data_IF_188803811920
#
_entry.id   IF_188803811920
#
_cell.length_a   1.000
_cell.length_b   1.000
_cell.length_c   1.000
_cell.angle_alpha   90.00
_cell.angle_beta   90.00
_cell.angle_gamma   90.00
#
_symmetry.space_group_name_H-M   'P 1'
#
loop_
_entity.id
_entity.type
_entity.pdbx_description
1 polymer ?
#
# COMPACT_ATOMS: atom_id res chain seq x y z
N UNK A 1 9.60 -57.42 50.66
CA UNK A 1 8.65 -57.32 50.35
C UNK A 1 9.21 -55.73 49.56
N UNK A 2 10.08 -55.46 48.66
CA UNK A 2 10.78 -54.00 48.12
C UNK A 2 10.67 -53.86 46.74
N UNK A 3 9.99 -54.57 45.82
CA UNK A 3 10.21 -54.62 44.32
C UNK A 3 9.21 -53.33 43.94
N UNK A 4 8.10 -53.11 44.56
CA UNK A 4 6.96 -52.77 43.71
C UNK A 4 7.29 -51.03 44.43
N UNK A 5 7.96 -50.53 45.20
CA UNK A 5 8.09 -49.21 44.96
C UNK A 5 9.11 -48.42 43.67
N UNK A 6 10.32 -49.26 43.21
CA UNK A 6 10.96 -48.84 42.39
C UNK A 6 10.59 -48.71 41.13
N UNK A 7 9.57 -49.44 40.89
CA UNK A 7 8.90 -49.93 39.53
C UNK A 7 7.62 -48.61 39.18
N UNK A 8 7.27 -48.30 40.24
CA UNK A 8 6.18 -46.91 40.72
C UNK A 8 7.30 -45.95 40.54
N UNK A 9 8.40 -45.10 41.14
CA UNK A 9 9.29 -44.45 40.95
C UNK A 9 9.81 -44.34 39.52
N UNK A 10 9.73 -45.12 38.77
CA UNK A 10 10.86 -45.35 37.58
C UNK A 10 9.63 -44.96 36.71
N UNK A 11 8.38 -45.24 36.86
CA UNK A 11 7.44 -44.94 35.66
C UNK A 11 7.29 -43.65 35.91
N UNK A 12 6.93 -42.89 37.11
CA UNK A 12 6.57 -41.46 37.47
C UNK A 12 7.91 -41.03 37.10
N UNK A 13 8.96 -41.07 36.74
CA UNK A 13 9.95 -40.39 36.05
C UNK A 13 9.56 -39.94 34.61
N UNK A 14 9.59 -41.66 33.84
CA UNK A 14 9.31 -41.46 32.48
C UNK A 14 8.07 -40.66 32.01
N UNK A 15 7.47 -40.52 32.77
CA UNK A 15 6.05 -40.31 32.50
C UNK A 15 6.23 -38.11 32.79
N UNK A 16 6.72 -37.91 33.64
CA UNK A 16 7.27 -36.39 34.02
C UNK A 16 8.10 -35.55 32.65
N UNK A 17 9.48 -36.51 32.20
CA UNK A 17 10.50 -36.54 31.07
C UNK A 17 9.58 -36.34 30.32
N UNK A 18 8.26 -37.06 29.73
CA UNK A 18 7.68 -37.22 28.08
C UNK A 18 6.82 -36.15 28.30
N UNK A 19 6.20 -36.04 29.88
CA UNK A 19 5.20 -34.46 29.85
C UNK A 19 6.19 -32.99 29.30
N UNK A 20 7.36 -32.90 30.02
CA UNK A 20 8.40 -31.84 29.62
C UNK A 20 8.79 -32.20 28.28
N UNK A 21 9.20 -33.25 27.63
CA UNK A 21 9.45 -32.95 26.14
C UNK A 21 8.15 -32.51 25.22
N UNK A 22 7.29 -33.40 25.75
CA UNK A 22 5.56 -33.01 25.23
C UNK A 22 5.54 -31.32 24.97
N UNK A 23 5.76 -30.82 26.26
CA UNK A 23 5.46 -29.47 26.38
C UNK A 23 6.43 -28.54 25.77
N UNK A 24 7.47 -28.50 25.57
CA UNK A 24 8.78 -28.61 24.86
C UNK A 24 8.60 -28.07 23.37
N UNK A 25 8.23 -29.53 22.62
CA UNK A 25 7.40 -29.69 21.56
C UNK A 25 6.61 -29.05 21.06
N UNK A 26 5.35 -28.55 21.76
CA UNK A 26 4.33 -28.48 21.55
C UNK A 26 4.69 -26.95 21.66
N UNK A 27 5.41 -25.63 22.67
CA UNK A 27 5.98 -24.35 22.45
C UNK A 27 6.99 -24.06 21.42
N UNK A 28 7.66 -25.09 20.55
CA UNK A 28 8.46 -25.02 19.32
C UNK A 28 7.58 -25.13 18.27
N UNK A 29 6.76 -25.72 18.34
CA UNK A 29 5.61 -25.96 16.75
C UNK A 29 4.70 -24.67 17.25
N UNK A 30 4.34 -24.05 18.05
CA UNK A 30 3.52 -22.85 18.06
C UNK A 30 4.72 -21.92 17.57
N UNK A 31 5.73 -21.70 18.23
CA UNK A 31 6.35 -20.39 17.83
C UNK A 31 7.03 -20.80 16.20
N UNK A 32 7.16 -21.68 15.75
CA UNK A 32 7.29 -21.63 14.07
C UNK A 32 5.95 -21.34 13.68
N UNK A 33 4.94 -21.63 13.89
CA UNK A 33 3.42 -21.25 13.15
C UNK A 33 3.62 -19.85 12.84
N UNK A 34 3.81 -19.19 13.53
CA UNK A 34 3.61 -17.30 13.69
C UNK A 34 4.73 -17.24 13.23
N UNK A 35 5.83 -17.81 12.78
CA UNK A 35 6.62 -16.73 11.57
C UNK A 35 6.06 -17.25 10.55
N UNK A 36 5.67 -17.65 9.76
CA UNK A 36 4.81 -18.22 8.33
C UNK A 36 3.72 -16.68 7.79
N UNK A 37 2.91 -16.55 8.99
CA UNK A 37 2.15 -15.18 8.84
C UNK A 37 2.53 -14.04 8.12
N UNK A 38 3.50 -13.80 8.18
CA UNK A 38 4.23 -12.59 8.34
C UNK A 38 4.70 -12.07 6.99
N UNK A 39 4.77 -13.21 5.64
CA UNK A 39 5.01 -12.48 4.79
C UNK A 39 4.54 -12.77 3.46
N UNK A 40 3.21 -11.96 3.46
CA UNK A 40 2.95 -12.16 1.94
C UNK A 40 3.84 -10.22 1.12
N UNK A 41 4.29 -10.71 0.70
CA UNK A 41 4.83 -9.31 -0.01
C UNK A 41 4.53 -9.20 -1.17
N UNK A 42 3.72 -8.01 -1.21
CA UNK A 42 2.35 -7.49 -2.48
C UNK A 42 3.58 -7.54 -4.09
N UNK A 43 3.11 -7.92 -4.68
CA UNK A 43 3.80 -7.68 -6.49
C UNK A 43 3.57 -7.14 -6.93
N UNK A 44 2.57 -5.86 -6.58
CA UNK A 44 2.22 -4.49 -6.94
C UNK A 44 3.83 -3.70 -6.18
N UNK A 45 4.05 -4.05 -5.11
CA UNK A 45 5.18 -3.11 -4.32
C UNK A 45 6.63 -3.54 -4.52
N UNK A 46 6.66 -4.83 -5.11
CA UNK A 46 7.98 -5.69 -5.70
C UNK A 46 8.77 -4.52 -7.16
N UNK A 47 6.80 -4.72 -8.40
CA UNK A 47 7.47 -3.97 -9.53
C UNK A 47 7.78 -2.48 -9.15
N UNK A 48 6.78 -1.84 -8.35
CA UNK A 48 7.02 -0.73 -8.28
C UNK A 48 8.68 -0.20 -7.68
N UNK A 49 9.13 -1.25 -6.68
CA UNK A 49 10.47 -0.87 -6.02
C UNK A 49 11.42 -1.32 -7.06
N UNK A 50 10.97 -2.20 -8.03
CA UNK A 50 12.08 -2.13 -9.14
C UNK A 50 11.96 -1.24 -10.22
N UNK A 51 11.04 -0.89 -10.50
CA UNK A 51 11.31 0.34 -11.45
C UNK A 51 11.52 1.50 -10.90
N UNK A 52 10.98 2.44 -9.20
CA UNK A 52 12.15 3.43 -8.90
C UNK A 52 13.38 2.99 -8.59
N UNK A 53 13.94 1.54 -8.61
CA UNK A 53 15.64 1.71 -8.47
C UNK A 53 16.16 1.87 -9.84
N UNK A 54 15.20 1.27 -10.79
CA UNK A 54 15.92 0.93 -12.30
C UNK A 54 16.15 2.48 -13.38
N UNK A 55 15.00 3.68 -12.47
CA UNK A 55 14.42 4.54 -13.16
C UNK A 55 15.72 5.93 -12.26
N UNK A 56 15.76 5.18 -10.99
CA UNK A 56 16.22 6.19 -9.79
C UNK A 56 15.15 7.62 -9.83
N UNK A 57 13.93 7.20 -9.27
CA UNK A 57 12.54 7.69 -8.90
C UNK A 57 13.29 7.79 -7.58
N UNK A 58 13.16 8.91 -6.83
CA UNK A 58 13.15 9.49 -5.48
C UNK A 58 12.40 9.18 -4.63
N UNK A 59 10.70 9.45 -5.08
CA UNK A 59 9.72 9.06 -4.70
C UNK A 59 8.38 9.21 -5.36
N UNK A 60 7.59 8.16 -4.96
CA UNK A 60 5.94 7.93 -5.40
C UNK A 60 5.12 7.42 -4.59
N UNK A 61 3.85 8.33 -4.98
CA UNK A 61 2.33 7.76 -4.18
C UNK A 61 1.79 6.77 -5.25
N UNK A 62 1.17 5.76 -4.88
CA UNK A 62 0.24 5.15 -5.53
C UNK A 62 -1.08 4.91 -5.10
N UNK A 63 -2.03 5.01 -6.10
CA UNK A 63 -3.09 4.81 -5.81
C UNK A 63 -4.09 4.02 -7.02
N UNK A 64 -4.34 2.59 -6.88
CA UNK A 64 -4.84 1.70 -7.48
C UNK A 64 -6.95 1.97 -7.20
N UNK A 65 -7.69 2.39 -8.45
CA UNK A 65 -9.12 2.36 -8.28
C UNK A 65 -9.52 1.02 -9.00
N UNK A 66 -10.62 0.46 -8.42
CA UNK A 66 -10.85 -0.42 -9.37
C UNK A 66 -13.04 -0.46 -8.80
N UNK A 67 -13.79 -0.16 -9.93
CA UNK A 67 -15.56 -0.02 -9.42
C UNK A 67 -15.54 1.30 -8.55
N UNK A 68 -15.01 2.20 -8.81
CA UNK A 68 -14.98 4.08 -8.46
C UNK A 68 -14.40 3.80 -6.80
N UNK A 69 -14.28 2.81 -5.93
CA UNK A 69 -13.00 2.22 -5.18
C UNK A 69 -11.83 2.39 -5.12
N UNK A 70 -11.10 2.97 -4.08
CA UNK A 70 -9.46 2.76 -4.06
C UNK A 70 -9.63 1.32 -3.18
N UNK A 71 -8.47 0.30 -3.86
CA UNK A 71 -8.42 -1.09 -3.80
C UNK A 71 -6.72 -1.15 -3.02
N UNK A 72 -6.16 -0.13 -3.69
CA UNK A 72 -4.37 -0.24 -2.63
C UNK A 72 -4.06 1.25 -2.74
N UNK A 73 -3.41 2.25 -1.74
CA UNK A 73 -2.74 3.07 -1.61
C UNK A 73 -0.82 2.94 -1.11
N UNK A 74 0.08 3.20 -1.79
CA UNK A 74 1.36 3.10 -1.80
C UNK A 74 2.01 4.35 -1.60
N UNK A 75 3.23 4.34 -0.65
CA UNK A 75 3.64 5.86 -0.38
C UNK A 75 5.79 4.96 -0.15
N UNK A 76 6.06 5.88 -1.35
CA UNK A 76 7.62 4.92 -1.48
C UNK A 76 8.39 6.06 -1.44
N UNK A 77 9.67 5.64 -1.01
CA UNK A 77 10.68 6.80 -0.93
C UNK A 77 10.72 7.66 -0.25
N UNK A 78 11.15 8.98 -0.76
CA UNK A 78 11.49 10.15 -0.25
C UNK A 78 10.68 11.09 -1.30
N UNK A 79 9.53 12.23 -0.31
CA UNK A 79 9.59 13.52 -1.25
C UNK A 79 10.53 14.50 -1.49
N UNK A 80 11.17 14.69 -0.65
CA UNK A 80 12.15 15.29 -0.41
C UNK A 80 13.83 14.70 -0.11
N UNK A 81 14.87 14.73 -0.94
CA UNK A 81 16.05 13.79 -0.49
C UNK A 81 16.84 14.78 0.48
N UNK A 82 17.06 16.05 -0.03
CA UNK A 82 18.17 17.00 0.76
C UNK A 82 17.39 17.17 2.34
N UNK A 83 15.90 17.17 2.20
CA UNK A 83 15.58 17.13 4.34
C UNK A 83 14.94 15.79 4.76
N UNK A 84 15.58 14.49 3.89
CA UNK A 84 15.05 13.11 4.31
C UNK A 84 13.29 13.39 4.38
N UNK A 85 12.46 13.65 3.86
CA UNK A 85 11.20 13.73 3.96
C UNK A 85 10.26 12.51 3.41
N UNK A 86 10.08 11.32 3.71
CA UNK A 86 9.53 10.42 3.43
C UNK A 86 8.45 10.65 2.57
N UNK A 87 7.64 10.14 1.87
CA UNK A 87 6.27 10.12 0.99
C UNK A 87 5.48 10.03 1.74
N UNK A 88 4.20 10.76 1.82
CA UNK A 88 3.15 10.47 2.82
C UNK A 88 2.18 11.17 1.84
N UNK A 89 0.54 10.36 2.32
CA UNK A 89 -0.53 11.02 1.79
C UNK A 89 -0.67 12.75 1.88
N UNK A 90 0.00 13.61 2.55
CA UNK A 90 0.13 14.99 2.66
C UNK A 90 1.06 15.57 1.55
N UNK A 91 1.71 14.45 0.88
CA UNK A 91 3.20 14.89 0.19
C UNK A 91 2.40 15.33 -0.99
N UNK A 92 2.91 16.91 -1.76
CA UNK A 92 2.67 17.16 -2.82
C UNK A 92 3.16 17.17 -3.81
N UNK A 93 2.95 16.70 -5.22
CA UNK A 93 3.10 16.63 -6.60
C UNK A 93 3.55 17.47 -7.44
N UNK A 94 4.03 18.05 -8.38
CA UNK A 94 3.74 18.77 -9.56
C UNK A 94 3.46 17.92 -10.47
N UNK A 95 2.19 17.92 -10.93
CA UNK A 95 1.51 16.89 -11.74
C UNK A 95 1.41 17.12 -13.10
N UNK A 96 2.26 18.49 -13.62
CA UNK A 96 2.89 19.25 -15.10
C UNK A 96 1.70 18.55 -15.68
N UNK A 97 1.27 18.26 -17.01
CA UNK A 97 0.63 18.00 -17.97
C UNK A 97 -0.63 17.24 -17.65
N UNK A 98 -0.64 16.38 -16.29
CA UNK A 98 -1.77 16.04 -16.74
C UNK A 98 -2.82 16.91 -15.99
N UNK A 99 -2.58 18.38 -15.76
CA UNK A 99 -3.64 19.38 -15.36
C UNK A 99 -4.13 19.29 -16.73
N UNK A 100 -3.99 19.22 -17.38
CA UNK A 100 -5.03 19.04 -18.57
C UNK A 100 -5.87 18.40 -18.95
N UNK A 101 -6.13 17.51 -18.22
CA UNK A 101 -7.18 16.44 -17.47
C UNK A 101 -8.09 17.50 -17.04
N UNK A 102 -7.75 18.06 -16.00
CA UNK A 102 -8.77 18.58 -15.06
C UNK A 102 -9.50 20.04 -15.99
N UNK A 103 -8.27 20.27 -16.68
CA UNK A 103 -8.99 21.56 -17.50
C UNK A 103 -10.12 20.96 -18.92
N UNK A 104 -9.47 20.27 -19.69
CA UNK A 104 -10.55 19.49 -19.92
C UNK A 104 -11.85 19.08 -19.50
N UNK A 105 -12.16 18.53 -18.71
CA UNK A 105 -13.06 18.18 -17.58
C UNK A 105 -13.90 19.71 -17.40
N UNK A 106 -13.10 20.65 -16.91
CA UNK A 106 -14.03 21.88 -16.91
C UNK A 106 -14.59 22.46 -17.99
N UNK A 107 -13.91 21.98 -18.95
CA UNK A 107 -14.24 22.59 -20.31
C UNK A 107 -15.65 22.16 -20.76
N UNK A 108 -15.67 20.88 -20.51
CA UNK A 108 -16.90 20.00 -21.03
C UNK A 108 -17.92 20.31 -19.68
N UNK A 109 -17.64 20.51 -18.62
CA UNK A 109 -18.69 20.62 -17.86
C UNK A 109 -19.32 22.51 -18.00
N UNK A 110 -18.54 22.85 -18.50
CA UNK A 110 -18.95 24.36 -18.94
C UNK A 110 -20.15 24.16 -20.48
N UNK A 111 -19.58 23.29 -21.43
CA UNK A 111 -20.36 23.05 -22.46
C UNK A 111 -21.88 22.05 -21.89
N UNK A 112 -21.65 21.46 -20.88
CA UNK A 112 -22.79 21.02 -20.18
C UNK A 112 -23.53 21.90 -19.76
N UNK A 113 -23.15 22.72 -19.28
CA UNK A 113 -24.06 24.29 -18.70
C UNK A 113 -24.35 24.97 -19.67
N UNK A 114 -24.15 24.76 -20.63
CA UNK A 114 -24.80 26.00 -22.42
C UNK A 114 -23.78 26.91 -22.30
N UNK A 115 -22.48 26.84 -21.65
CA UNK A 115 -21.82 28.63 -21.22
C UNK A 115 -21.10 28.47 -22.53
N UNK A 116 -20.81 27.59 -23.39
CA UNK A 116 -19.88 27.70 -24.51
C UNK A 116 -20.15 26.24 -25.44
N UNK A 117 -20.08 26.54 -26.64
CA UNK A 117 -19.96 24.76 -27.34
C UNK A 117 -18.60 24.55 -27.70
N UNK A 118 -18.17 23.15 -28.09
CA UNK A 118 -17.02 22.55 -28.11
C UNK A 118 -16.46 23.21 -29.87
N UNK A 119 -17.54 23.57 -30.38
CA UNK A 119 -17.61 23.72 -31.80
C UNK A 119 -17.17 25.31 -32.17
N UNK A 120 -17.01 26.21 -31.08
CA UNK A 120 -17.15 27.49 -31.31
C UNK A 120 -16.11 28.32 -31.41
N UNK A 121 -15.49 29.08 -32.12
CA UNK A 121 -14.48 30.02 -32.96
C UNK A 121 -14.15 30.25 -31.14
N UNK A 122 -12.56 30.26 -31.18
CA UNK A 122 -11.85 30.83 -29.88
C UNK A 122 -12.35 32.18 -29.72
N UNK A 123 -11.86 33.04 -31.03
CA UNK A 123 -12.43 34.19 -30.67
C UNK A 123 -13.43 34.97 -30.68
N UNK A 124 -14.59 34.37 -30.92
CA UNK A 124 -15.93 34.43 -30.15
C UNK A 124 -16.10 33.93 -28.94
N UNK A 125 -15.37 33.03 -28.45
CA UNK A 125 -15.52 33.19 -26.93
C UNK A 125 -14.46 34.39 -25.89
N UNK A 126 -13.21 34.47 -26.89
CA UNK A 126 -12.79 35.64 -26.04
C UNK A 126 -13.33 36.98 -26.12
N UNK A 127 -13.90 37.39 -26.79
CA UNK A 127 -14.96 38.16 -27.03
C UNK A 127 -16.07 38.99 -26.32
N UNK A 128 -16.96 37.28 -26.30
CA UNK A 128 -17.91 37.26 -24.93
C UNK A 128 -17.21 37.30 -23.51
N UNK A 129 -16.28 36.68 -23.62
CA UNK A 129 -15.62 36.94 -21.65
C UNK A 129 -15.35 38.59 -21.82
N UNK A 130 -14.91 39.44 -22.35
CA UNK A 130 -14.49 40.59 -22.66
C UNK A 130 -15.78 41.36 -22.23
N UNK A 131 -16.63 41.06 -22.81
CA UNK A 131 -18.00 42.55 -23.13
C UNK A 131 -18.81 41.90 -21.84
N UNK A 132 -18.92 40.86 -21.14
CA UNK A 132 -19.95 40.66 -20.09
C UNK A 132 -19.23 40.94 -18.84
N UNK A 133 -17.92 42.11 -18.71
CA UNK A 133 -17.69 42.37 -17.49
C UNK A 133 -18.64 43.97 -17.11
#
# INVERSE_FOLDING_TARGET
MPIRIEKVMILNVGRRIYQFLKSVLSSLLLFFCSISAFSQTDSIDVFIQGQMQKRRIPGLELAIVRNGKIVKTGFYGLANIQDSIPVSSKSVFTINSITKAFVGVAILQLAEEGKLKLNDRLFSLITNCLNNN
#
